data_IF_318926200368
#
_entry.id   IF_318926200368
#
_cell.length_a   1.000
_cell.length_b   1.000
_cell.length_c   1.000
_cell.angle_alpha   90.00
_cell.angle_beta   90.00
_cell.angle_gamma   90.00
#
_symmetry.space_group_name_H-M   'P 1'
#
loop_
_entity.id
_entity.type
_entity.pdbx_description
1 polymer ?
#
# COMPACT_ATOMS: atom_id res chain seq x y z
N UNK A 1 -51.25 -42.21 10.03
CA UNK A 1 -50.03 -42.23 9.11
C UNK A 1 -49.49 -40.61 8.59
N UNK A 2 -50.74 -39.87 9.27
CA UNK A 2 -50.57 -38.45 8.80
C UNK A 2 -49.72 -37.63 9.41
N UNK A 3 -49.68 -38.18 11.09
CA UNK A 3 -48.61 -36.89 11.95
C UNK A 3 -47.55 -36.56 11.46
N UNK A 4 -46.58 -38.25 11.10
CA UNK A 4 -44.99 -38.15 10.72
C UNK A 4 -44.86 -37.45 9.43
N UNK A 5 -46.23 -37.64 8.50
CA UNK A 5 -45.89 -36.92 7.25
C UNK A 5 -45.88 -35.55 7.68
N UNK A 6 -46.89 -34.63 8.54
CA UNK A 6 -47.05 -33.12 8.94
C UNK A 6 -45.26 -33.00 9.83
N UNK A 7 -45.10 -33.80 10.84
CA UNK A 7 -44.38 -33.55 11.54
C UNK A 7 -42.47 -33.21 10.59
N UNK A 8 -42.30 -34.26 9.33
CA UNK A 8 -41.36 -33.67 8.47
C UNK A 8 -41.51 -33.13 7.14
N UNK A 9 -42.74 -32.84 7.40
CA UNK A 9 -43.16 -31.14 6.16
C UNK A 9 -42.78 -30.00 6.98
N UNK A 10 -42.92 -29.83 8.36
CA UNK A 10 -42.94 -29.27 9.21
C UNK A 10 -41.05 -28.61 9.60
N UNK A 11 -40.48 -29.81 9.85
CA UNK A 11 -38.63 -30.05 9.61
C UNK A 11 -38.43 -29.49 8.32
N UNK A 12 -38.33 -29.65 7.41
CA UNK A 12 -38.11 -29.43 6.27
C UNK A 12 -38.75 -27.70 5.56
N UNK A 13 -39.60 -27.25 6.34
CA UNK A 13 -39.89 -26.07 5.90
C UNK A 13 -39.16 -25.03 7.18
N UNK A 14 -38.80 -25.33 7.73
CA UNK A 14 -37.92 -24.72 9.10
C UNK A 14 -36.91 -24.66 8.53
N UNK A 15 -36.09 -26.07 7.96
CA UNK A 15 -34.69 -26.34 7.53
C UNK A 15 -34.93 -25.16 6.21
N UNK A 16 -35.96 -24.92 5.27
CA UNK A 16 -35.74 -24.10 4.41
C UNK A 16 -35.42 -22.86 4.81
N UNK A 17 -36.25 -22.27 5.52
CA UNK A 17 -36.51 -20.77 6.09
C UNK A 17 -35.31 -20.91 6.50
N UNK A 18 -34.33 -21.67 7.61
CA UNK A 18 -33.02 -21.51 7.68
C UNK A 18 -31.48 -21.03 7.20
N UNK A 19 -32.24 -21.72 6.39
CA UNK A 19 -31.29 -21.67 4.44
C UNK A 19 -31.38 -20.38 4.17
N UNK A 20 -32.93 -20.28 4.31
CA UNK A 20 -32.87 -18.50 3.45
C UNK A 20 -32.57 -17.67 4.05
N UNK A 21 -32.69 -17.23 5.54
CA UNK A 21 -32.41 -16.18 6.59
C UNK A 21 -30.79 -16.17 6.44
N UNK A 22 -30.09 -17.53 6.20
CA UNK A 22 -28.47 -17.20 6.26
C UNK A 22 -27.68 -16.98 4.68
N UNK A 23 -29.03 -17.75 3.78
CA UNK A 23 -28.86 -16.63 2.10
C UNK A 23 -28.88 -14.93 2.02
N UNK A 24 -30.16 -14.89 3.05
CA UNK A 24 -30.01 -13.51 3.14
C UNK A 24 -29.61 -12.29 4.01
N UNK A 25 -28.27 -12.64 4.74
CA UNK A 25 -26.90 -12.09 5.11
C UNK A 25 -26.26 -11.01 3.95
N UNK A 26 -27.25 -10.08 3.30
CA UNK A 26 -26.20 -9.62 2.41
C UNK A 26 -25.96 -8.52 3.66
N UNK A 27 -24.85 -8.21 3.66
CA UNK A 27 -24.25 -7.00 4.63
C UNK A 27 -24.90 -5.59 3.96
N UNK A 28 -26.03 -4.99 5.08
CA UNK A 28 -26.43 -3.89 4.40
C UNK A 28 -25.59 -2.82 4.08
N UNK A 29 -25.26 -2.39 3.10
CA UNK A 29 -24.91 -1.37 2.29
C UNK A 29 -25.76 0.00 2.63
N UNK A 30 -26.00 0.07 3.66
CA UNK A 30 -26.78 1.21 4.50
C UNK A 30 -25.87 2.43 3.81
N UNK A 31 -26.54 3.22 3.15
CA UNK A 31 -26.49 4.57 2.73
C UNK A 31 -25.69 5.44 3.85
N UNK A 32 -24.42 5.22 3.58
CA UNK A 32 -23.57 6.13 4.47
C UNK A 32 -23.84 7.01 4.17
N UNK A 33 -24.11 8.29 5.40
CA UNK A 33 -24.53 9.24 5.64
C UNK A 33 -23.44 10.33 5.61
N UNK A 34 -23.65 11.69 5.07
CA UNK A 34 -22.10 12.30 4.37
C UNK A 34 -21.52 12.70 5.71
N UNK A 35 -21.61 12.30 6.89
CA UNK A 35 -20.89 12.53 7.85
C UNK A 35 -19.95 11.31 9.27
N UNK A 36 -20.33 9.62 8.36
CA UNK A 36 -19.65 8.76 8.97
C UNK A 36 -18.27 8.47 9.25
N UNK A 37 -18.37 8.79 10.72
CA UNK A 37 -16.72 8.27 11.45
C UNK A 37 -16.70 6.98 11.06
N UNK A 38 -15.69 6.55 10.21
CA UNK A 38 -15.52 5.30 10.37
C UNK A 38 -14.57 4.98 11.70
N UNK A 39 -14.64 3.64 12.75
CA UNK A 39 -14.07 3.56 13.85
C UNK A 39 -12.64 3.25 13.82
N UNK A 40 -12.06 3.54 15.03
CA UNK A 40 -10.75 3.26 15.14
C UNK A 40 -10.13 2.23 15.00
N UNK A 41 -10.99 0.90 15.40
CA UNK A 41 -10.43 -0.27 15.23
C UNK A 41 -11.17 -0.66 13.93
N UNK A 42 -11.59 -0.29 12.48
CA UNK A 42 -11.74 -0.38 11.38
C UNK A 42 -10.51 -0.13 10.91
N UNK A 43 -10.37 1.18 10.60
CA UNK A 43 -8.98 1.86 10.05
C UNK A 43 -7.94 0.93 10.52
N UNK A 44 -7.33 0.92 11.80
CA UNK A 44 -6.57 -0.08 12.15
C UNK A 44 -6.35 -1.48 11.26
N UNK A 45 -7.57 -2.10 11.29
CA UNK A 45 -7.70 -3.51 11.03
C UNK A 45 -7.63 -3.55 9.57
N UNK A 46 -7.96 -2.64 8.86
CA UNK A 46 -8.37 -2.21 7.64
C UNK A 46 -6.76 -1.70 7.11
N UNK A 47 -5.83 -1.24 7.62
CA UNK A 47 -4.60 -0.75 7.61
C UNK A 47 -3.55 -1.58 7.62
N UNK A 48 -3.68 -2.06 8.39
CA UNK A 48 -2.54 -3.58 9.00
C UNK A 48 -1.91 -4.20 8.02
N UNK A 49 -0.56 -4.04 8.24
CA UNK A 49 0.45 -4.90 7.59
C UNK A 49 -0.16 -6.23 7.04
N UNK A 50 -0.73 -6.42 5.85
CA UNK A 50 -0.91 -7.74 4.84
C UNK A 50 -0.76 -8.00 3.72
N UNK A 51 -1.03 -9.04 3.29
CA UNK A 51 -0.93 -9.04 1.67
C UNK A 51 -2.53 -8.31 0.53
N UNK A 52 -2.04 -7.34 -0.31
CA UNK A 52 -3.18 -6.78 -1.36
C UNK A 52 -2.74 -6.58 -2.17
N UNK A 53 -3.79 -6.44 -3.02
CA UNK A 53 -3.79 -6.64 -4.78
C UNK A 53 -3.52 -5.00 -4.84
N UNK A 54 -2.35 -5.28 -5.40
CA UNK A 54 -1.75 -4.15 -5.82
C UNK A 54 -1.11 -3.94 -7.17
N UNK A 55 -1.84 -2.19 -8.08
CA UNK A 55 -1.12 -2.38 -9.48
C UNK A 55 0.44 -2.16 -9.67
N UNK A 56 0.89 -3.16 -10.56
CA UNK A 56 2.52 -3.04 -10.81
C UNK A 56 3.01 -2.78 -12.07
N UNK A 57 3.54 -1.76 -12.54
CA UNK A 57 4.17 -1.27 -14.04
C UNK A 57 5.02 -2.97 -13.99
N UNK A 58 4.98 -3.50 -15.41
CA UNK A 58 5.40 -4.45 -15.59
C UNK A 58 7.08 -4.12 -16.51
N UNK A 59 7.17 -3.03 -17.16
CA UNK A 59 8.66 -1.98 -17.13
C UNK A 59 9.35 -2.07 -15.64
N UNK A 60 8.97 -1.28 -14.75
CA UNK A 60 9.54 -1.32 -13.49
C UNK A 60 10.06 -2.77 -13.06
N UNK A 61 9.39 -3.64 -12.91
CA UNK A 61 10.08 -5.17 -12.61
C UNK A 61 11.02 -6.14 -14.16
N UNK A 62 10.61 -5.16 -15.01
CA UNK A 62 11.38 -5.77 -16.30
C UNK A 62 12.12 -4.70 -17.15
N UNK A 63 13.10 -3.77 -16.72
CA UNK A 63 13.82 -3.22 -16.92
C UNK A 63 14.61 -3.25 -18.06
N UNK A 64 14.86 -4.14 -18.58
CA UNK A 64 15.73 -4.96 -19.42
C UNK A 64 15.10 -5.00 -21.06
N UNK A 65 13.92 -4.72 -21.18
CA UNK A 65 13.20 -5.18 -22.32
C UNK A 65 12.75 -3.83 -22.71
N UNK A 66 13.83 -2.68 -23.26
CA UNK A 66 13.58 -1.29 -23.46
C UNK A 66 12.86 -1.51 -24.55
N UNK A 67 12.80 -2.32 -25.86
CA UNK A 67 12.49 -1.99 -27.32
C UNK A 67 10.82 -2.58 -27.36
N UNK A 68 10.36 -2.73 -25.98
CA UNK A 68 8.84 -3.48 -26.14
C UNK A 68 8.12 -2.54 -24.87
N UNK A 69 6.78 -2.55 -25.75
CA UNK A 69 5.55 -1.97 -24.99
C UNK A 69 4.33 -3.64 -24.44
N UNK A 70 4.10 -3.54 -23.10
CA UNK A 70 3.70 -4.58 -22.68
C UNK A 70 1.88 -4.48 -22.81
N UNK A 71 0.95 -5.18 -23.31
CA UNK A 71 -0.48 -4.57 -23.04
C UNK A 71 -1.06 -5.77 -22.21
N UNK A 72 -1.31 -5.60 -21.29
CA UNK A 72 -1.73 -4.28 -20.32
C UNK A 72 -0.35 -4.06 -19.72
N UNK A 73 -0.17 -2.56 -19.86
CA UNK A 73 1.18 -2.00 -19.05
C UNK A 73 1.29 -2.20 -17.57
N UNK A 74 0.46 -2.57 -17.02
CA UNK A 74 -0.30 -2.97 -15.47
C UNK A 74 -0.72 -3.84 -15.20
N UNK A 75 -0.32 -4.58 -13.87
CA UNK A 75 -0.51 -6.50 -13.74
C UNK A 75 -1.16 -5.77 -12.10
N UNK A 76 -1.64 -7.10 -11.74
CA UNK A 76 -2.40 -6.71 -10.13
C UNK A 76 -1.47 -7.74 -10.03
N UNK A 77 -1.06 -7.76 -8.52
CA UNK A 77 -0.58 -8.40 -7.97
C UNK A 77 -0.34 -8.58 -6.06
N UNK A 78 -0.25 -9.67 -5.64
CA UNK A 78 -0.61 -9.59 -4.97
C UNK A 78 0.82 -9.31 -3.59
N UNK A 79 1.03 -8.48 -3.14
CA UNK A 79 1.95 -7.73 -2.43
C UNK A 79 1.67 -7.41 -1.16
N UNK A 80 2.81 -6.63 -0.52
CA UNK A 80 3.00 -6.25 0.83
C UNK A 80 2.42 -5.00 1.27
N UNK A 81 1.69 -4.97 2.00
CA UNK A 81 1.25 -3.51 1.81
C UNK A 81 0.30 -3.39 3.47
N UNK A 82 0.36 -1.87 3.56
CA UNK A 82 0.07 -1.96 5.18
C UNK A 82 0.83 -1.05 5.89
N UNK A 83 0.21 -0.30 7.49
CA UNK A 83 1.01 0.05 8.32
C UNK A 83 1.38 -0.90 9.62
N UNK A 84 2.75 -1.05 10.15
CA UNK A 84 3.35 -1.28 11.24
C UNK A 84 2.81 -0.50 12.34
N UNK A 85 2.87 -0.94 13.93
CA UNK A 85 2.33 0.21 15.26
C UNK A 85 3.70 0.72 14.98
N UNK A 86 5.03 0.91 15.17
CA UNK A 86 5.78 1.59 15.07
C UNK A 86 6.65 1.69 13.80
N UNK A 87 7.25 3.14 13.74
CA UNK A 87 7.92 3.60 12.36
C UNK A 87 9.44 2.87 12.28
N UNK A 88 10.57 2.24 13.01
CA UNK A 88 10.63 1.38 12.86
C UNK A 88 10.69 0.07 12.78
N UNK A 89 9.38 -0.28 12.42
CA UNK A 89 9.19 -1.75 11.78
C UNK A 89 8.99 -1.59 9.93
N UNK A 90 9.07 -2.17 8.86
CA UNK A 90 8.53 -2.33 7.77
C UNK A 90 7.43 -3.85 7.74
N UNK A 91 6.86 -3.44 6.98
CA UNK A 91 5.78 -4.86 6.49
C UNK A 91 6.59 -5.53 5.15
N UNK A 92 7.18 -6.43 5.45
CA UNK A 92 7.81 -7.23 4.52
C UNK A 92 7.47 -8.64 4.26
N UNK A 93 7.79 -9.38 2.92
CA UNK A 93 7.46 -10.37 2.74
C UNK A 93 7.66 -11.55 3.64
N UNK A 94 7.20 -12.45 4.40
CA UNK A 94 7.74 -14.10 4.39
C UNK A 94 7.79 -14.75 4.12
N UNK A 95 6.80 -15.11 2.85
CA UNK A 95 6.55 -16.21 1.76
C UNK A 95 6.37 -15.66 0.62
N UNK A 96 6.63 -15.98 -0.58
CA UNK A 96 6.46 -15.49 -1.59
C UNK A 96 6.05 -16.62 -2.40
N UNK A 97 4.95 -16.81 -3.62
CA UNK A 97 4.93 -17.55 -4.67
C UNK A 97 5.59 -16.61 -6.21
N UNK A 98 5.57 -17.55 -7.10
CA UNK A 98 5.82 -17.14 -8.73
C UNK A 98 4.58 -17.08 -9.71
N UNK A 99 3.76 -16.58 -10.05
CA UNK A 99 2.78 -16.73 -11.19
C UNK A 99 2.42 -15.81 -12.18
N UNK A 100 2.79 -16.79 -13.24
CA UNK A 100 2.88 -16.52 -14.95
C UNK A 100 1.30 -15.89 -15.42
N UNK A 101 2.13 -14.71 -15.94
CA UNK A 101 0.47 -13.90 -16.30
C UNK A 101 1.05 -14.08 -17.80
N UNK A 102 -0.14 -14.26 -18.89
CA UNK A 102 0.22 -13.63 -20.30
C UNK A 102 -0.50 -12.21 -20.36
N UNK A 103 0.56 -11.30 -21.37
CA UNK A 103 0.27 -10.17 -21.72
C UNK A 103 0.88 -10.06 -23.35
N UNK A 104 0.58 -8.97 -24.38
CA UNK A 104 0.72 -8.71 -25.43
C UNK A 104 1.72 -8.18 -25.60
N UNK A 105 3.25 -8.68 -26.19
CA UNK A 105 4.15 -8.00 -26.35
C UNK A 105 4.50 -7.41 -27.74
N UNK A 106 4.16 -6.16 -27.47
CA UNK A 106 4.54 -4.59 -29.01
C UNK A 106 5.65 -4.47 -29.53
N UNK A 107 6.35 -4.84 -30.23
CA UNK A 107 7.13 -4.36 -30.65
C UNK A 107 7.16 -3.21 -32.04
N UNK A 108 7.25 -2.05 -31.45
CA UNK A 108 6.47 -0.97 -32.64
C UNK A 108 6.72 -1.28 -34.28
N UNK A 109 5.72 -1.26 -35.19
CA UNK A 109 6.36 -1.72 -36.74
C UNK A 109 6.89 -2.72 -37.35
N UNK A 110 6.56 -3.77 -35.84
CA UNK A 110 7.72 -5.12 -36.07
C UNK A 110 6.16 -6.57 -36.11
N UNK A 111 5.89 -6.40 -34.89
CA UNK A 111 4.84 -7.47 -34.31
C UNK A 111 4.22 -7.36 -33.64
N UNK A 112 3.18 -8.11 -32.97
CA UNK A 112 2.39 -8.06 -31.38
C UNK A 112 2.23 -9.62 -31.22
N UNK A 113 2.69 -10.28 -30.03
CA UNK A 113 2.39 -11.64 -30.00
C UNK A 113 1.93 -11.77 -28.49
N UNK A 114 1.62 -12.94 -28.20
CA UNK A 114 1.18 -13.24 -26.60
C UNK A 114 2.53 -13.35 -26.20
N UNK A 115 2.69 -13.32 -24.94
CA UNK A 115 4.41 -13.57 -23.98
C UNK A 115 3.92 -13.53 -22.63
N UNK A 116 4.80 -14.14 -22.18
CA UNK A 116 4.36 -15.26 -20.87
C UNK A 116 5.68 -14.70 -19.56
N UNK A 117 5.35 -13.87 -18.60
CA UNK A 117 5.91 -13.22 -17.16
C UNK A 117 5.56 -13.60 -16.61
N UNK A 118 6.34 -13.61 -15.79
CA UNK A 118 6.79 -14.43 -14.58
C UNK A 118 6.66 -13.85 -13.03
N UNK A 119 5.76 -12.96 -12.30
CA UNK A 119 6.12 -12.21 -11.41
C UNK A 119 6.05 -12.83 -9.90
N UNK A 120 6.59 -11.98 -9.17
CA UNK A 120 6.77 -12.66 -7.65
C UNK A 120 5.39 -12.06 -6.86
N UNK A 121 4.76 -12.90 -6.19
CA UNK A 121 3.27 -12.46 -5.22
C UNK A 121 4.02 -12.63 -3.99
N UNK A 122 3.37 -11.78 -3.21
CA UNK A 122 3.54 -12.09 -1.51
C UNK A 122 2.40 -12.79 -1.17
N UNK A 123 2.81 -14.33 -0.46
CA UNK A 123 1.47 -14.84 0.23
C UNK A 123 1.78 -14.59 1.67
N UNK A 124 2.35 -14.71 2.54
CA UNK A 124 2.46 -14.18 4.03
C UNK A 124 2.97 -12.74 4.05
N UNK A 125 2.79 -11.69 4.96
CA UNK A 125 3.28 -10.78 5.45
C UNK A 125 3.54 -10.34 6.75
N UNK A 126 5.08 -9.79 7.42
CA UNK A 126 5.04 -8.94 8.98
C UNK A 126 5.85 -8.46 8.42
N UNK A 127 5.67 -7.48 10.03
CA UNK A 127 6.19 -6.32 10.74
C UNK A 127 7.55 -6.45 10.85
N UNK A 128 8.67 -6.66 10.65
CA UNK A 128 10.28 -6.89 10.98
C UNK A 128 10.95 -5.76 11.04
N UNK A 129 12.16 -5.46 11.84
CA UNK A 129 12.75 -4.20 11.98
C UNK A 129 13.47 -3.77 11.23
N UNK A 130 13.65 -2.43 10.30
CA UNK A 130 13.99 -2.26 9.80
C UNK A 130 15.89 -1.96 9.89
N UNK A 131 16.60 -2.93 9.49
CA UNK A 131 18.09 -2.77 9.43
C UNK A 131 18.58 -1.27 8.69
N UNK A 132 19.01 -0.33 9.91
CA UNK A 132 19.50 1.02 9.76
C UNK A 132 20.76 0.52 9.12
N UNK A 133 20.97 0.82 7.87
CA UNK A 133 22.28 0.94 6.82
C UNK A 133 22.77 1.87 7.55
N UNK A 134 23.88 2.32 8.65
CA UNK A 134 24.62 3.28 8.77
C UNK A 134 25.31 3.79 7.87
N UNK A 135 24.60 4.86 7.36
CA UNK A 135 25.36 5.49 6.75
C UNK A 135 27.15 5.86 7.43
N UNK A 136 27.86 5.47 6.72
CA UNK A 136 29.02 5.98 7.58
C UNK A 136 29.58 7.41 7.34
N UNK A 137 29.04 8.06 8.91
CA UNK A 137 29.15 9.14 8.73
C UNK A 137 30.84 9.53 8.59
N UNK A 138 31.32 10.08 7.87
CA UNK A 138 32.84 10.50 7.71
C UNK A 138 33.04 11.12 9.04
N UNK A 139 34.40 10.45 9.11
CA UNK A 139 35.06 11.16 10.09
C UNK A 139 35.59 11.92 10.18
N UNK A 140 35.20 13.53 10.53
CA UNK A 140 35.58 14.48 10.86
C UNK A 140 37.24 14.61 11.38
N UNK A 141 38.27 15.54 10.76
CA UNK A 141 39.65 14.78 11.67
C UNK A 141 39.35 15.70 12.45
N UNK A 142 40.37 14.95 13.87
CA UNK A 142 40.37 15.20 15.06
C UNK A 142 40.94 17.10 15.38
N UNK A 143 40.50 18.13 15.40
CA UNK A 143 41.46 19.20 16.27
C UNK A 143 41.08 18.95 17.16
N UNK A 144 42.35 19.68 17.99
CA UNK A 144 42.96 18.93 19.54
C UNK A 144 42.19 20.39 20.40
N UNK A 145 42.22 19.56 21.57
CA UNK A 145 42.41 19.77 23.06
C UNK A 145 41.99 21.33 23.12
N UNK A 146 40.77 21.58 24.39
CA UNK A 146 41.48 22.05 25.33
C UNK A 146 40.50 21.93 26.59
N UNK A 147 41.14 21.24 27.98
CA UNK A 147 40.38 21.02 29.30
C UNK A 147 39.62 21.70 29.94
N UNK A 148 38.67 21.53 30.03
CA UNK A 148 37.50 22.31 31.54
C UNK A 148 36.93 21.45 32.34
N UNK A 149 36.46 22.00 33.53
CA UNK A 149 36.85 21.38 35.00
C UNK A 149 35.34 20.52 35.28
N UNK A 150 35.15 19.44 35.43
CA UNK A 150 34.39 18.72 36.78
C UNK A 150 33.33 19.74 37.25
N UNK A 151 32.34 19.41 37.31
CA UNK A 151 31.04 19.76 38.28
C UNK A 151 29.78 18.74 37.90
N UNK A 152 29.49 18.19 38.84
CA UNK A 152 28.15 16.84 39.18
C UNK A 152 26.71 17.74 39.28
N UNK A 153 25.79 17.14 38.75
CA UNK A 153 24.19 17.04 39.29
C UNK A 153 23.36 16.90 37.82
N UNK A 154 22.34 16.07 37.78
CA UNK A 154 21.02 15.54 38.33
C UNK A 154 19.58 15.75 37.94
N UNK A 155 18.78 15.31 37.43
CA UNK A 155 17.46 15.41 36.79
C UNK A 155 17.46 16.33 35.87
N UNK A 156 16.52 14.89 35.09
CA UNK A 156 14.98 15.77 35.20
C UNK A 156 14.56 15.87 33.69
N UNK A 157 13.35 15.58 33.57
CA UNK A 157 12.50 15.81 32.42
C UNK A 157 12.08 16.76 31.51
N UNK A 158 11.69 16.11 30.18
CA UNK A 158 10.61 17.70 29.55
C UNK A 158 11.15 18.99 29.13
N UNK A 159 11.33 18.76 28.12
CA UNK A 159 10.11 19.81 26.88
C UNK A 159 10.59 20.08 25.60
N UNK A 160 9.26 19.98 24.69
CA UNK A 160 8.94 20.37 23.78
C UNK A 160 10.03 21.93 23.41
N UNK A 161 10.56 21.66 21.87
CA UNK A 161 10.66 22.76 21.40
C UNK A 161 10.85 22.55 19.98
N UNK A 162 9.48 23.06 19.75
CA UNK A 162 9.18 23.19 18.08
C UNK A 162 9.88 24.53 17.37
N UNK A 163 10.29 24.24 16.30
CA UNK A 163 10.89 24.88 15.71
C UNK A 163 11.23 24.60 14.22
N UNK A 164 9.84 25.09 13.94
CA UNK A 164 9.39 25.15 12.10
C UNK A 164 10.30 26.43 11.91
N UNK A 165 11.45 26.86 11.57
CA UNK A 165 12.09 28.10 10.48
C UNK A 165 11.59 27.81 9.63
N UNK A 166 10.60 28.80 9.16
CA UNK A 166 10.10 29.36 7.65
C UNK A 166 11.11 29.53 6.41
N UNK A 167 11.23 28.18 5.27
CA UNK A 167 11.83 29.14 4.39
C UNK A 167 10.96 28.87 3.18
N UNK A 168 10.53 30.17 3.43
CA UNK A 168 9.18 30.96 2.20
C UNK A 168 10.62 30.72 0.59
N UNK A 169 10.14 30.47 -0.04
CA UNK A 169 10.66 30.58 -1.77
C UNK A 169 11.40 29.99 -3.17
N UNK A 170 9.97 29.64 -3.38
CA UNK A 170 10.22 28.71 -4.96
C UNK A 170 9.06 28.83 -5.80
N UNK A 171 8.00 28.61 -5.21
CA UNK A 171 6.75 28.54 -6.23
C UNK A 171 6.22 29.84 -7.24
N UNK A 172 6.44 30.83 -6.33
CA UNK A 172 6.12 32.35 -6.98
C UNK A 172 6.13 32.52 -8.66
N UNK A 173 7.36 31.53 -9.39
CA UNK A 173 7.70 32.13 -10.98
C UNK A 173 6.48 31.08 -11.44
N UNK A 174 5.83 30.06 -11.33
CA UNK A 174 5.32 29.15 -12.11
C UNK A 174 3.93 29.75 -12.96
N UNK A 175 3.35 30.50 -12.24
CA UNK A 175 1.92 30.67 -12.68
C UNK A 175 2.16 31.95 -13.90
N UNK A 176 2.95 32.56 -13.98
CA UNK A 176 3.19 33.35 -14.87
C UNK A 176 3.41 32.84 -16.50
N UNK A 177 3.94 31.45 -16.59
CA UNK A 177 3.72 30.99 -17.69
C UNK A 177 2.49 30.00 -18.72
N UNK A 178 1.31 30.38 -17.82
CA UNK A 178 0.27 29.42 -18.11
C UNK A 178 -1.05 30.32 -18.90
N UNK A 179 -0.74 30.99 -19.00
CA UNK A 179 -1.60 31.63 -19.71
C UNK A 179 -1.47 32.36 -21.32
N UNK A 180 -0.13 32.13 -21.54
CA UNK A 180 0.03 32.45 -22.81
C UNK A 180 0.35 31.30 -23.79
N UNK A 181 0.61 30.07 -23.31
CA UNK A 181 0.20 28.65 -24.42
C UNK A 181 -0.49 28.23 -24.81
N UNK A 182 -1.92 29.13 -24.48
CA UNK A 182 -3.00 27.72 -25.26
C UNK A 182 -3.96 28.92 -26.82
N UNK A 183 -3.18 29.97 -27.35
CA UNK A 183 -3.38 30.50 -28.48
C UNK A 183 -2.69 30.26 -29.82
N UNK A 184 -1.91 28.78 -29.59
CA UNK A 184 -1.27 28.57 -30.63
C UNK A 184 -1.43 27.08 -31.40
N UNK A 185 -2.44 26.46 -31.37
CA UNK A 185 -3.00 25.15 -31.58
C UNK A 185 -4.60 25.10 -32.32
N UNK A 186 -4.82 26.05 -32.54
CA UNK A 186 -6.06 26.76 -33.72
C UNK A 186 -5.70 27.51 -34.87
N UNK A 187 -4.95 26.77 -35.60
CA UNK A 187 -4.95 27.34 -37.63
C UNK A 187 -4.35 26.27 -37.88
#
# INVERSE_FOLDING_TARGET
>A
MNFVVYSIQLFFAALLHLSAVKAAHIPKEGMKSKNEVIPFMEVYKKSACKTREMLVDIIQEYPDEIEHTYIPSCVVLMRCAGCCNDEALECVPTETRNVTMEVLRVKQRVSQHNFQLSFTEHTKCECRQKVEVKSKKEKKPRVGRVKSRKRAREGDSGDLSASAHLRSSSILLSIIGFISGRLVCSL
#
